data_IF_273221216239
#
_entry.id   IF_273221216239
#
_cell.length_a   1.000
_cell.length_b   1.000
_cell.length_c   1.000
_cell.angle_alpha   90.00
_cell.angle_beta   90.00
_cell.angle_gamma   90.00
#
_symmetry.space_group_name_H-M   'P 1'
#
loop_
_entity.id
_entity.type
_entity.pdbx_description
1 polymer ?
#
# COMPACT_ATOMS: atom_id res chain seq x y z
N UNK A 1 14.22 -30.03 13.75
CA UNK A 1 13.64 -28.71 12.66
C UNK A 1 12.60 -28.92 13.24
N UNK A 2 11.72 -27.54 13.91
CA UNK A 2 10.69 -27.60 14.41
C UNK A 2 9.54 -27.81 13.50
N UNK A 3 8.69 -29.03 13.57
CA UNK A 3 7.52 -28.97 13.05
C UNK A 3 6.58 -27.58 12.89
N UNK A 4 6.95 -26.39 11.99
CA UNK A 4 5.63 -25.21 11.55
C UNK A 4 4.29 -26.31 11.86
N UNK A 5 3.44 -25.91 12.95
CA UNK A 5 2.07 -25.97 12.58
C UNK A 5 1.59 -25.70 11.02
N UNK A 6 0.93 -26.36 10.62
CA UNK A 6 0.70 -26.30 9.13
C UNK A 6 -1.17 -25.52 9.51
N UNK A 7 -1.25 -24.21 8.73
CA UNK A 7 -2.26 -23.78 8.67
C UNK A 7 -3.28 -24.10 7.62
N UNK A 8 -4.29 -24.03 7.39
CA UNK A 8 -5.60 -24.63 6.72
C UNK A 8 -5.34 -23.60 5.59
N UNK A 9 -5.84 -24.26 4.42
CA UNK A 9 -5.70 -23.81 3.01
C UNK A 9 -7.07 -23.75 2.41
N UNK A 10 -7.61 -22.78 2.16
CA UNK A 10 -8.94 -22.43 2.55
C UNK A 10 -9.31 -21.73 1.20
N UNK A 11 -9.09 -21.11 0.39
CA UNK A 11 -8.93 -20.79 -1.04
C UNK A 11 -8.16 -20.65 -1.98
N UNK A 12 -8.06 -20.84 -3.15
CA UNK A 12 -7.18 -21.27 -4.42
C UNK A 12 -7.84 -20.43 -5.53
N UNK A 13 -6.44 -20.01 -5.75
CA UNK A 13 -7.21 -18.82 -7.56
C UNK A 13 -5.30 -19.31 -8.25
N UNK A 14 -5.68 -19.55 -9.37
CA UNK A 14 -4.42 -19.49 -10.79
C UNK A 14 -4.02 -18.05 -11.16
N UNK A 15 -2.81 -17.59 -10.77
CA UNK A 15 -2.26 -16.09 -11.32
C UNK A 15 -2.63 -16.03 -12.86
N UNK A 16 -3.61 -15.07 -13.22
CA UNK A 16 -3.37 -14.71 -14.54
C UNK A 16 -2.02 -15.13 -15.29
N UNK A 17 -1.67 -15.33 -16.77
CA UNK A 17 -0.42 -15.67 -17.23
C UNK A 17 0.73 -16.04 -16.65
N UNK A 18 0.48 -16.31 -15.34
CA UNK A 18 1.84 -16.86 -15.17
C UNK A 18 1.79 -18.76 -13.99
N UNK A 19 2.57 -19.12 -13.59
CA UNK A 19 2.86 -19.96 -13.37
C UNK A 19 2.57 -20.22 -11.75
N UNK A 20 1.88 -19.16 -11.17
CA UNK A 20 1.85 -19.03 -9.74
C UNK A 20 0.42 -19.44 -9.40
N UNK A 21 0.36 -19.76 -7.98
CA UNK A 21 -1.00 -19.52 -7.58
C UNK A 21 -1.33 -19.15 -5.73
N UNK A 22 -2.33 -18.06 -5.58
CA UNK A 22 -2.62 -17.82 -5.02
C UNK A 22 -3.75 -18.73 -3.70
N UNK A 23 -3.02 -18.54 -2.36
CA UNK A 23 -3.62 -19.12 -1.42
C UNK A 23 -4.39 -18.41 -0.47
N UNK A 24 -5.45 -18.57 -0.32
CA UNK A 24 -6.09 -18.17 1.18
C UNK A 24 -6.14 -18.74 2.12
N UNK A 25 -5.07 -18.34 3.50
CA UNK A 25 -4.85 -19.45 4.35
C UNK A 25 -6.00 -18.87 5.66
N UNK A 26 -6.61 -20.36 6.74
CA UNK A 26 -6.75 -19.89 7.89
C UNK A 26 -6.92 -18.66 9.54
N UNK A 27 -5.38 -18.72 9.05
CA UNK A 27 -4.27 -17.76 9.68
C UNK A 27 -4.47 -16.27 9.23
N UNK A 28 -5.41 -16.22 8.27
CA UNK A 28 -5.77 -14.43 7.59
C UNK A 28 -4.75 -14.21 7.24
N UNK A 29 -3.36 -15.04 6.06
CA UNK A 29 -2.41 -14.71 5.27
C UNK A 29 -3.05 -15.21 3.63
N UNK A 30 -2.69 -14.73 2.75
CA UNK A 30 -2.92 -15.19 1.26
C UNK A 30 -1.37 -15.68 0.72
N UNK A 31 -0.77 -16.02 0.70
CA UNK A 31 0.53 -16.84 0.10
C UNK A 31 0.17 -16.70 -1.62
N UNK A 32 1.05 -16.61 -2.00
CA UNK A 32 1.63 -16.63 -3.78
C UNK A 32 2.83 -17.55 -3.70
N UNK A 33 2.29 -18.54 -4.78
CA UNK A 33 3.08 -19.58 -4.79
C UNK A 33 3.51 -20.06 -6.17
N UNK A 34 5.23 -19.94 -6.13
CA UNK A 34 5.52 -20.60 -7.64
C UNK A 34 6.03 -22.03 -7.48
N UNK A 35 5.18 -22.54 -8.51
CA UNK A 35 4.87 -24.03 -9.13
C UNK A 35 6.12 -24.79 -9.39
N UNK A 36 6.52 -23.94 -10.00
CA UNK A 36 8.38 -24.39 -10.71
C UNK A 36 9.49 -24.20 -9.57
N UNK A 37 9.49 -23.12 -8.55
CA UNK A 37 10.27 -23.23 -7.71
C UNK A 37 10.25 -23.82 -6.67
N UNK A 38 8.88 -24.25 -6.56
CA UNK A 38 8.22 -24.81 -5.24
C UNK A 38 8.37 -24.11 -4.04
N UNK A 39 8.07 -23.08 -3.91
CA UNK A 39 7.78 -22.11 -3.00
C UNK A 39 7.09 -20.56 -2.36
N UNK A 40 6.86 -20.18 -1.90
CA UNK A 40 6.46 -19.40 -1.67
C UNK A 40 7.10 -18.01 -1.73
N UNK A 41 6.26 -17.25 -2.58
CA UNK A 41 7.05 -16.01 -3.30
C UNK A 41 6.71 -14.97 -2.38
N UNK A 42 5.26 -14.41 -2.40
CA UNK A 42 5.16 -13.70 -1.49
C UNK A 42 3.83 -13.94 0.06
N UNK A 43 3.54 -13.44 0.76
CA UNK A 43 2.40 -13.14 1.65
C UNK A 43 1.96 -12.04 1.69
N UNK A 44 1.05 -12.16 2.14
CA UNK A 44 -0.11 -10.75 2.42
C UNK A 44 -0.79 -11.23 3.79
N UNK A 45 -1.47 -9.67 4.56
CA UNK A 45 -1.93 -10.11 5.14
C UNK A 45 -3.44 -10.06 5.44
N UNK A 46 -4.48 -10.20 4.96
CA UNK A 46 -5.80 -10.15 4.59
C UNK A 46 -5.98 -9.73 6.46
N UNK A 47 -6.22 -10.80 7.20
CA UNK A 47 -6.48 -10.48 8.45
C UNK A 47 -5.80 -10.52 9.42
N UNK A 48 -5.72 -10.27 10.25
CA UNK A 48 -4.90 -11.22 11.81
C UNK A 48 -5.53 -12.11 12.76
N UNK A 49 -7.30 -12.23 12.67
CA UNK A 49 -7.83 -12.92 13.66
C UNK A 49 -8.94 -14.21 12.11
N UNK A 50 -9.23 -13.22 11.07
CA UNK A 50 -9.89 -13.93 10.33
C UNK A 50 -9.29 -14.83 9.35
N UNK A 51 -10.14 -16.02 8.93
CA UNK A 51 -9.88 -17.00 7.36
C UNK A 51 -9.90 -16.53 6.06
N UNK A 52 -9.31 -16.55 5.50
CA UNK A 52 -9.42 -15.94 3.96
C UNK A 52 -10.14 -17.05 3.05
N UNK A 53 -11.35 -16.78 2.93
CA UNK A 53 -12.48 -17.66 2.78
C UNK A 53 -12.64 -17.67 1.08
N UNK A 54 -12.07 -16.47 0.23
CA UNK A 54 -12.00 -16.43 -1.24
C UNK A 54 -10.94 -15.40 -1.64
N UNK A 55 -10.66 -15.86 -2.34
CA UNK A 55 -9.62 -14.88 -3.65
C UNK A 55 -10.18 -15.00 -4.82
N UNK A 56 -9.44 -14.64 -5.56
CA UNK A 56 -9.87 -13.92 -7.25
C UNK A 56 -8.81 -13.07 -7.52
N UNK A 57 -9.33 -12.75 -9.42
CA UNK A 57 -8.69 -11.81 -9.71
C UNK A 57 -10.28 -10.83 -10.18
N UNK A 58 -9.58 -9.45 -10.26
CA UNK A 58 -10.50 -8.28 -11.19
C UNK A 58 -10.44 -8.37 -12.37
N UNK A 59 -10.84 -7.97 -13.49
CA UNK A 59 -10.91 -7.86 -14.82
C UNK A 59 -9.60 -6.79 -15.46
N UNK A 60 -9.02 -6.20 -14.00
CA UNK A 60 -7.81 -5.64 -14.40
C UNK A 60 -6.67 -6.19 -13.96
N UNK A 61 -7.00 -7.43 -13.45
CA UNK A 61 -6.00 -8.42 -13.19
C UNK A 61 -5.44 -8.22 -11.60
N UNK A 62 -6.09 -7.60 -10.76
CA UNK A 62 -5.62 -6.76 -9.40
C UNK A 62 -6.29 -8.44 -8.86
N UNK A 63 -5.34 -8.78 -7.44
CA UNK A 63 -5.62 -9.86 -6.53
C UNK A 63 -6.62 -9.45 -5.95
N UNK A 64 -7.97 -9.97 -5.50
CA UNK A 64 -8.45 -9.92 -4.37
C UNK A 64 -9.03 -10.80 -3.52
N UNK A 65 -8.51 -11.02 -2.38
CA UNK A 65 -9.18 -11.28 -1.19
C UNK A 65 -10.48 -11.11 -0.34
N UNK A 66 -11.21 -12.41 0.11
CA UNK A 66 -12.36 -12.04 1.01
C UNK A 66 -11.86 -13.02 2.37
N UNK A 67 -12.04 -12.36 3.60
CA UNK A 67 -12.75 -13.11 4.47
C UNK A 67 -13.30 -11.73 5.60
N UNK A 68 -13.93 -13.23 6.50
CA UNK A 68 -14.92 -12.02 7.53
C UNK A 68 -15.63 -11.14 6.85
N UNK A 69 -15.92 -9.49 7.35
CA UNK A 69 -16.90 -9.04 6.94
C UNK A 69 -15.76 -7.82 6.01
N UNK A 70 -14.90 -8.32 5.24
CA UNK A 70 -13.72 -7.47 4.63
C UNK A 70 -13.18 -8.42 3.36
N UNK A 71 -13.39 -7.16 2.43
CA UNK A 71 -12.80 -7.37 1.14
C UNK A 71 -11.50 -6.92 0.49
N UNK A 72 -10.32 -7.18 0.13
CA UNK A 72 -9.19 -6.25 -0.16
C UNK A 72 -8.84 -6.67 -1.75
N UNK A 73 -8.59 -5.41 -1.93
CA UNK A 73 -8.17 -5.48 -3.52
C UNK A 73 -6.43 -4.93 -3.45
N UNK A 74 -6.14 -6.01 -4.14
CA UNK A 74 -4.12 -5.76 -4.24
C UNK A 74 -3.51 -5.18 -5.32
N UNK A 75 -3.13 -4.06 -5.35
CA UNK A 75 -2.20 -3.48 -6.73
C UNK A 75 -0.78 -3.34 -6.10
N UNK A 76 0.10 -3.71 -7.21
CA UNK A 76 1.64 -4.04 -7.51
C UNK A 76 1.65 -1.83 -7.24
N UNK A 77 2.34 -1.22 -5.99
CA UNK A 77 2.71 0.08 -6.35
C UNK A 77 3.58 0.75 -7.81
N UNK A 78 2.91 1.27 -8.55
CA UNK A 78 3.72 1.89 -9.31
C UNK A 78 4.49 2.47 -9.09
N UNK A 79 5.63 2.29 -9.51
CA UNK A 79 6.76 2.76 -8.71
C UNK A 79 7.05 4.76 -9.26
N UNK A 80 5.85 5.34 -8.39
CA UNK A 80 5.76 7.09 -8.65
C UNK A 80 5.43 7.99 -8.15
N UNK A 81 5.82 8.50 -6.66
CA UNK A 81 5.66 10.05 -6.20
C UNK A 81 4.91 9.33 -5.36
N UNK A 82 5.57 9.65 -4.08
CA UNK A 82 4.65 10.83 -2.60
C UNK A 82 5.18 9.87 -1.75
N UNK A 83 6.38 10.26 -1.10
CA UNK A 83 6.32 11.96 -1.30
C UNK A 83 7.12 12.26 0.41
N UNK A 84 7.91 12.58 1.33
CA UNK A 84 8.32 13.11 2.21
C UNK A 84 8.20 11.93 3.23
N UNK A 85 9.63 11.06 3.22
CA UNK A 85 10.10 10.31 4.67
C UNK A 85 11.18 11.42 4.87
N UNK A 86 10.67 12.57 5.81
CA UNK A 86 11.90 13.68 6.53
C UNK A 86 12.97 12.70 6.39
N UNK A 87 14.01 13.38 6.09
CA UNK A 87 15.30 12.71 6.13
C UNK A 87 15.65 14.17 7.31
N UNK A 88 15.69 13.91 8.89
CA UNK A 88 15.76 14.60 9.60
C UNK A 88 17.47 14.48 9.60
N UNK A 89 17.83 15.35 9.62
CA UNK A 89 19.15 15.50 9.05
C UNK A 89 19.21 16.76 9.91
N UNK A 90 19.82 17.15 11.69
CA UNK A 90 20.11 17.39 11.97
C UNK A 90 21.71 18.09 11.53
N UNK A 91 22.16 18.77 11.17
CA UNK A 91 22.87 19.60 10.93
C UNK A 91 23.15 21.59 11.13
N UNK A 92 23.18 21.50 12.32
CA UNK A 92 23.38 22.73 13.03
C UNK A 92 24.48 23.05 12.87
N UNK A 93 25.12 23.96 11.91
CA UNK A 93 26.56 24.43 11.82
C UNK A 93 26.51 25.54 11.89
N UNK A 94 26.88 26.33 13.10
CA UNK A 94 26.60 28.00 13.56
C UNK A 94 28.02 28.34 12.93
N UNK A 95 27.53 29.46 12.24
CA UNK A 95 28.34 30.58 11.67
C UNK A 95 27.55 31.83 11.70
N UNK A 96 27.70 32.77 12.70
CA UNK A 96 27.61 34.02 12.89
C UNK A 96 28.69 34.94 12.25
N UNK A 97 28.44 35.82 11.53
CA UNK A 97 28.93 36.71 11.51
C UNK A 97 28.99 38.54 10.89
N UNK A 98 28.49 39.23 10.56
CA UNK A 98 27.43 40.50 10.08
C UNK A 98 28.50 41.51 8.64
N UNK A 99 27.67 42.10 8.47
CA UNK A 99 28.10 43.48 7.42
C UNK A 99 28.67 43.12 5.97
N UNK A 100 28.49 44.18 5.30
CA UNK A 100 27.09 45.24 5.16
C UNK A 100 27.13 45.52 3.56
N UNK A 101 25.97 46.07 3.89
CA UNK A 101 26.06 47.79 2.55
C UNK A 101 25.41 46.82 1.11
N UNK A 102 24.33 47.96 0.48
CA UNK A 102 23.79 49.01 0.56
C UNK A 102 22.89 48.58 -0.59
N UNK A 103 21.79 50.11 -0.99
CA UNK A 103 21.21 50.14 -2.26
C UNK A 103 19.61 49.30 -2.44
N UNK A 104 19.49 50.14 -2.64
CA UNK A 104 17.56 50.40 -2.81
C UNK A 104 16.84 49.84 -4.30
N UNK A 105 16.30 48.87 -4.20
CA UNK A 105 15.20 49.07 -5.46
C UNK A 105 13.52 48.55 -5.36
N UNK A 106 12.62 48.96 -5.83
CA UNK A 106 11.37 48.91 -5.67
C UNK A 106 10.82 47.71 -6.26
N UNK A 107 10.15 47.12 -6.15
CA UNK A 107 8.47 46.43 -6.29
C UNK A 107 8.02 44.90 -6.38
N UNK A 108 7.04 44.65 -5.93
CA UNK A 108 6.77 43.01 -5.42
C UNK A 108 6.03 42.61 -6.39
N UNK A 109 6.07 41.27 -6.45
CA UNK A 109 5.64 39.89 -7.61
C UNK A 109 5.01 39.30 -6.53
N UNK A 110 3.99 39.30 -6.16
CA UNK A 110 2.83 38.48 -5.51
C UNK A 110 1.66 38.61 -6.24
N UNK A 111 0.85 37.34 -6.97
CA UNK A 111 -0.41 36.69 -7.52
C UNK A 111 -0.84 35.65 -7.54
N UNK A 112 0.10 34.33 -7.12
CA UNK A 112 -0.69 33.20 -7.63
C UNK A 112 -1.86 33.32 -7.08
N UNK A 113 -2.49 32.44 -8.43
CA UNK A 113 -4.06 32.44 -8.32
C UNK A 113 -4.40 30.87 -7.61
N UNK A 114 -5.21 31.44 -6.57
CA UNK A 114 -5.72 29.75 -5.81
C UNK A 114 -7.04 29.54 -6.91
N UNK A 115 -6.33 28.58 -7.69
CA UNK A 115 -7.09 27.41 -7.98
C UNK A 115 -8.09 26.89 -7.22
N UNK A 116 -9.39 26.85 -7.02
CA UNK A 116 -10.78 26.43 -6.09
C UNK A 116 -11.06 25.11 -6.54
N UNK A 117 -11.12 24.38 -5.14
CA UNK A 117 -11.62 23.46 -4.87
C UNK A 117 -11.67 22.14 -5.79
N UNK A 118 -10.87 20.95 -5.71
CA UNK A 118 -11.31 19.24 -6.43
C UNK A 118 -11.92 18.65 -5.10
N UNK A 119 -12.46 18.43 -5.36
CA UNK A 119 -13.50 17.62 -3.67
C UNK A 119 -12.42 16.82 -3.18
N UNK A 120 -12.70 16.56 -1.91
CA UNK A 120 -11.97 15.87 -0.66
C UNK A 120 -13.16 14.38 -1.26
N UNK A 121 -12.23 13.80 -1.85
CA UNK A 121 -12.92 12.09 -1.45
C UNK A 121 -12.32 11.47 -0.60
N UNK A 122 -13.59 11.07 0.23
CA UNK A 122 -13.24 10.74 1.75
C UNK A 122 -12.53 9.41 1.57
N UNK A 123 -11.25 9.30 2.36
CA UNK A 123 -10.71 8.27 3.31
C UNK A 123 -10.28 7.04 2.19
N UNK A 124 -9.91 7.42 1.81
CA UNK A 124 -8.71 5.89 1.42
C UNK A 124 -7.64 5.55 2.17
N UNK A 125 -8.22 4.72 2.78
CA UNK A 125 -6.87 4.22 3.62
C UNK A 125 -5.82 4.05 2.77
N UNK A 126 -4.45 4.07 3.19
CA UNK A 126 -2.75 4.01 2.90
C UNK A 126 -3.02 2.63 2.01
N UNK A 127 -3.70 1.83 2.75
CA UNK A 127 -3.27 0.45 2.34
C UNK A 127 -4.57 -0.75 1.41
N UNK A 128 -5.51 0.35 0.45
CA UNK A 128 -6.51 -0.03 -0.14
C UNK A 128 -7.08 -0.92 0.06
N UNK A 129 -7.47 -0.83 1.29
CA UNK A 129 -8.54 -1.91 2.26
C UNK A 129 -10.29 -1.04 1.87
N UNK A 130 -10.99 -1.67 1.33
CA UNK A 130 -12.04 -1.20 0.96
C UNK A 130 -13.41 -1.99 1.73
N UNK A 131 -14.18 -1.43 2.57
CA UNK A 131 -14.84 -1.85 3.39
C UNK A 131 -16.03 -1.42 2.71
N UNK A 132 -17.09 -2.69 2.17
CA UNK A 132 -18.33 -2.44 1.60
C UNK A 132 -19.26 -2.42 2.45
N UNK A 133 -20.34 -1.46 2.00
CA UNK A 133 -21.44 -0.93 3.12
C UNK A 133 -22.63 -2.01 3.12
N UNK A 134 -22.99 -2.58 4.26
CA UNK A 134 -24.17 -4.18 4.31
C UNK A 134 -23.44 -4.86 4.24
N UNK A 135 -22.02 -5.00 4.39
CA UNK A 135 -21.14 -6.84 4.85
C UNK A 135 -21.24 -6.89 6.65
N UNK A 136 -21.81 -6.02 7.33
CA UNK A 136 -22.06 -5.73 8.90
C UNK A 136 -23.23 -7.05 9.09
#
# INVERSE_FOLDING_TARGET
>A
GGKSEGESLDALARVPGSREVVVGCGDGKVRIVDLTGKGVRHVLRHDEVEGVIGVGYDCYGRLISGGGEVVKVWAERDGGAGGGSGSDSDDDSEDSDKDSSDSEDEKPQKKKRKGKGGAKGEGGTPNGVIGFQGMD
#
